data_IF_764217025808
#
_entry.id   IF_764217025808
#
_cell.length_a   1.000
_cell.length_b   1.000
_cell.length_c   1.000
_cell.angle_alpha   90.00
_cell.angle_beta   90.00
_cell.angle_gamma   90.00
#
_symmetry.space_group_name_H-M   'P 1'
#
loop_
_entity.id
_entity.type
_entity.pdbx_description
1 polymer ?
#
# COMPACT_ATOMS: atom_id res chain seq x y z
N UNK A 1 8.70 -2.86 -10.56
CA UNK A 1 7.98 -2.17 -9.05
C UNK A 1 8.48 -2.34 -8.21
N UNK A 2 9.00 -3.04 -7.94
CA UNK A 2 10.06 -2.92 -6.82
C UNK A 2 11.70 -3.35 -7.46
N UNK A 3 12.96 -2.75 -6.99
CA UNK A 3 14.01 -2.82 -7.31
C UNK A 3 14.05 -1.84 -8.50
N UNK A 4 12.86 -1.14 -9.18
CA UNK A 4 13.10 0.31 -9.97
C UNK A 4 11.85 0.91 -9.27
N UNK A 5 12.08 2.00 -8.78
CA UNK A 5 10.88 3.29 -7.99
C UNK A 5 10.43 3.60 -9.21
N UNK A 6 9.73 3.02 -10.40
CA UNK A 6 8.96 3.63 -11.50
C UNK A 6 7.66 3.84 -10.87
N UNK A 7 7.27 4.07 -9.09
CA UNK A 7 6.10 4.29 -8.54
C UNK A 7 6.23 4.62 -7.67
N UNK A 8 5.72 6.03 -7.49
CA UNK A 8 6.15 7.06 -6.68
C UNK A 8 4.54 8.14 -6.37
N UNK A 9 3.73 7.91 -7.22
CA UNK A 9 2.75 8.24 -6.91
C UNK A 9 1.84 7.98 -6.20
N UNK A 10 0.76 8.42 -5.84
CA UNK A 10 -0.61 7.97 -5.18
C UNK A 10 -1.35 7.20 -6.35
N UNK A 11 -1.60 7.53 -7.70
CA UNK A 11 -2.03 6.90 -8.70
C UNK A 11 -1.26 5.58 -9.35
N UNK A 12 0.08 5.55 -9.05
CA UNK A 12 0.65 4.24 -9.30
C UNK A 12 0.44 3.64 -8.36
N UNK A 13 0.39 3.85 -6.91
CA UNK A 13 0.23 2.71 -5.74
C UNK A 13 -1.67 1.75 -5.75
N UNK A 14 -2.25 2.97 -6.14
CA UNK A 14 -3.69 2.68 -6.44
C UNK A 14 -3.47 1.71 -7.44
N UNK A 15 -3.15 2.22 -8.86
CA UNK A 15 -2.76 1.05 -9.80
C UNK A 15 -1.72 -0.43 -9.49
N UNK A 16 -1.31 0.24 -8.30
CA UNK A 16 -0.77 -1.45 -8.26
C UNK A 16 -1.43 -2.57 -6.68
N UNK A 17 -2.46 -1.83 -6.17
CA UNK A 17 -3.37 -2.26 -5.24
C UNK A 17 -4.33 -2.57 -6.11
N UNK A 18 -4.99 -1.84 -7.68
CA UNK A 18 -5.87 -2.76 -8.20
C UNK A 18 -5.67 -4.41 -8.84
N UNK A 19 -4.35 -4.14 -9.64
CA UNK A 19 -3.57 -5.32 -9.88
C UNK A 19 -3.92 -6.46 -8.96
N UNK A 20 -3.49 -6.40 -7.64
CA UNK A 20 -3.88 -7.20 -6.45
C UNK A 20 -5.32 -7.95 -6.61
N UNK A 21 -5.95 -6.83 -6.76
CA UNK A 21 -7.77 -7.51 -6.64
C UNK A 21 -8.12 -8.19 -7.82
N UNK A 22 -7.59 -7.98 -9.06
CA UNK A 22 -7.84 -8.29 -10.16
C UNK A 22 -8.07 -10.02 -10.01
N UNK A 23 -7.09 -10.47 -9.22
CA UNK A 23 -7.41 -11.60 -8.93
C UNK A 23 -8.57 -12.87 -8.31
N UNK A 24 -8.98 -13.69 -8.83
CA UNK A 24 -10.39 -13.82 -9.06
C UNK A 24 -10.13 -14.78 -7.21
N UNK A 25 -8.95 -15.66 -7.19
CA UNK A 25 -9.02 -16.42 -5.64
C UNK A 25 -9.01 -14.97 -4.64
N UNK A 26 -8.32 -14.06 -4.69
CA UNK A 26 -8.34 -13.08 -3.79
C UNK A 26 -9.51 -12.63 -3.77
N UNK A 27 -10.40 -11.82 -4.90
CA UNK A 27 -12.11 -11.44 -4.57
C UNK A 27 -12.51 -12.10 -3.71
N UNK A 28 -12.49 -13.70 -4.17
CA UNK A 28 -13.50 -14.53 -3.57
C UNK A 28 -12.77 -14.80 -2.19
N UNK A 29 -11.85 -15.18 -1.88
CA UNK A 29 -11.37 -15.04 -0.18
C UNK A 29 -12.33 -14.37 0.37
N UNK A 30 -11.84 -12.79 0.22
CA UNK A 30 -12.02 -11.31 0.64
C UNK A 30 -13.74 -11.06 1.05
N UNK A 31 -14.17 -11.88 0.17
CA UNK A 31 -16.08 -11.72 0.06
C UNK A 31 -16.74 -13.03 0.94
N UNK A 32 -15.35 -13.87 1.43
CA UNK A 32 -15.87 -15.05 2.16
C UNK A 32 -15.62 -14.93 3.79
N UNK A 33 -14.79 -14.48 4.24
CA UNK A 33 -13.91 -14.26 5.59
C UNK A 33 -13.53 -12.98 5.50
N UNK A 34 -13.86 -12.57 7.08
CA UNK A 34 -13.09 -11.34 7.51
C UNK A 34 -11.73 -11.39 7.83
N UNK A 35 -10.71 -10.49 7.38
CA UNK A 35 -9.67 -10.51 7.58
C UNK A 35 -8.92 -9.43 8.86
N UNK A 36 -8.20 -10.04 9.35
CA UNK A 36 -7.06 -9.00 9.93
C UNK A 36 -5.42 -8.39 9.24
N UNK A 37 -5.61 -7.01 8.35
CA UNK A 37 -4.40 -6.85 7.90
C UNK A 37 -3.39 -6.33 8.42
N UNK A 38 -1.88 -6.22 8.01
CA UNK A 38 -1.21 -5.71 8.08
C UNK A 38 -0.15 -5.43 7.32
N UNK A 39 0.84 -4.60 7.22
CA UNK A 39 1.68 -4.13 6.23
C UNK A 39 3.08 -4.39 6.58
N UNK A 40 3.85 -4.43 5.41
CA UNK A 40 5.42 -5.07 5.20
C UNK A 40 5.51 -3.65 5.22
N UNK A 41 7.30 -3.29 4.75
CA UNK A 41 7.93 -2.76 4.19
C UNK A 41 7.62 -2.38 2.22
N UNK A 42 7.45 -3.61 1.92
CA UNK A 42 6.86 -3.84 0.38
C UNK A 42 5.26 -3.04 0.20
N UNK A 43 4.86 -2.64 0.99
CA UNK A 43 3.50 -1.43 0.72
C UNK A 43 3.93 -0.33 0.25
N UNK A 44 5.15 0.11 0.90
CA UNK A 44 6.01 1.20 0.62
C UNK A 44 7.38 1.44 -0.27
N UNK A 45 8.64 0.54 0.18
CA UNK A 45 9.42 0.57 -0.77
C UNK A 45 10.40 -0.50 -0.02
N UNK A 46 11.26 -1.50 -0.44
CA UNK A 46 11.92 -2.65 0.28
C UNK A 46 12.66 -1.96 1.15
N UNK A 47 13.10 -2.27 2.12
CA UNK A 47 14.40 -2.59 3.56
C UNK A 47 14.26 -0.81 4.34
N UNK A 48 12.61 -0.48 3.68
CA UNK A 48 12.84 0.78 4.44
C UNK A 48 12.48 0.73 6.09
N UNK A 49 12.96 1.85 6.69
CA UNK A 49 12.80 2.24 8.29
C UNK A 49 12.15 3.42 8.49
N UNK A 50 10.80 3.51 9.18
CA UNK A 50 10.93 4.54 10.06
C UNK A 50 10.61 5.85 8.49
N UNK A 51 11.26 7.05 8.20
CA UNK A 51 11.43 7.85 7.57
C UNK A 51 13.04 7.65 6.74
N UNK A 52 13.15 6.71 6.70
CA UNK A 52 14.28 6.41 6.53
C UNK A 52 14.25 5.40 5.26
N UNK A 53 14.39 5.13 3.91
CA UNK A 53 14.52 4.64 2.43
C UNK A 53 15.67 3.93 2.68
N UNK A 54 15.57 3.31 1.77
CA UNK A 54 16.56 2.21 1.96
C UNK A 54 17.72 2.74 1.46
N UNK A 55 19.24 2.32 1.72
CA UNK A 55 20.31 3.17 1.51
C UNK A 55 20.59 2.12 -0.14
N UNK A 56 20.08 2.67 -1.27
CA UNK A 56 20.70 2.23 -2.35
C UNK A 56 20.83 3.36 -3.35
N UNK A 57 20.56 4.50 -3.13
CA UNK A 57 21.21 6.05 -3.45
C UNK A 57 20.15 6.58 -4.37
N UNK A 58 18.88 5.89 -5.05
CA UNK A 58 18.01 6.39 -5.65
C UNK A 58 17.46 7.69 -5.49
N UNK A 59 16.94 8.31 -6.41
CA UNK A 59 16.35 10.40 -6.41
C UNK A 59 15.05 9.56 -5.33
N UNK A 60 14.12 8.70 -5.38
CA UNK A 60 12.97 8.53 -4.50
C UNK A 60 13.53 9.22 -3.20
N UNK A 61 15.04 8.23 -2.39
CA UNK A 61 15.36 8.53 -1.39
C UNK A 61 15.48 9.82 -0.39
N UNK A 62 14.93 11.18 -1.69
CA UNK A 62 15.02 12.73 -1.19
C UNK A 62 13.84 13.02 -1.22
N UNK A 63 12.56 12.07 -1.59
CA UNK A 63 11.33 12.75 -1.62
C UNK A 63 10.64 11.50 -0.57
N UNK A 64 10.97 10.27 -0.12
CA UNK A 64 10.70 9.39 0.73
C UNK A 64 9.54 9.46 1.54
N UNK A 65 9.49 10.66 2.14
CA UNK A 65 8.16 10.36 3.18
C UNK A 65 6.95 11.17 2.49
N UNK A 66 7.21 11.39 0.95
CA UNK A 66 5.81 11.59 0.23
C UNK A 66 5.38 10.60 -0.46
N UNK A 67 6.38 9.26 -0.71
CA UNK A 67 6.14 8.32 -1.45
C UNK A 67 5.19 7.58 -0.19
N UNK A 68 6.02 7.64 0.62
CA UNK A 68 5.31 6.60 1.98
C UNK A 68 3.88 7.09 2.72
N UNK A 69 3.61 8.22 2.47
CA UNK A 69 2.17 9.11 2.63
C UNK A 69 1.62 8.33 1.31
N UNK A 70 1.95 8.44 0.12
CA UNK A 70 0.94 8.05 -0.81
C UNK A 70 0.69 6.88 -1.08
N UNK A 71 1.58 5.56 -0.58
CA UNK A 71 1.37 4.86 -0.31
C UNK A 71 0.56 4.04 0.52
N UNK A 72 0.54 4.87 1.84
CA UNK A 72 0.05 4.18 3.09
C UNK A 72 -1.94 4.56 2.81
N UNK A 73 -1.96 5.68 1.96
CA UNK A 73 -2.93 6.59 1.39
C UNK A 73 -4.01 5.29 0.37
N UNK A 74 -3.17 5.15 -0.38
CA UNK A 74 -3.37 3.98 -1.47
C UNK A 74 -3.90 2.60 -0.85
N UNK A 75 -3.05 2.26 0.47
CA UNK A 75 -3.08 1.47 1.39
C UNK A 75 -4.29 1.24 1.97
N UNK A 76 -4.66 2.30 2.82
CA UNK A 76 -6.19 2.63 3.56
C UNK A 76 -7.33 3.00 2.73
N UNK A 77 -6.88 3.31 1.63
CA UNK A 77 -8.69 3.17 0.58
C UNK A 77 -8.47 2.01 0.11
N UNK A 78 -7.37 0.70 0.19
CA UNK A 78 -8.04 -0.49 -1.04
C UNK A 78 -7.85 -1.32 0.25
N UNK A 79 -7.97 -0.62 1.58
CA UNK A 79 -8.17 -2.22 2.14
C UNK A 79 -9.73 -2.59 2.47
N UNK A 80 -9.95 -4.13 2.81
CA UNK A 80 -11.23 -4.52 2.81
C UNK A 80 -12.56 -3.66 3.35
N UNK A 81 -13.48 -3.29 3.00
CA UNK A 81 -14.50 -2.32 3.52
C UNK A 81 -14.82 -2.57 5.14
N UNK A 82 -14.43 -3.24 5.69
CA UNK A 82 -14.08 -3.40 7.08
C UNK A 82 -13.78 -2.24 8.16
N UNK A 83 -12.87 -1.47 7.33
CA UNK A 83 -12.85 -0.23 8.15
C UNK A 83 -13.47 0.48 7.48
N UNK A 84 -14.61 1.16 6.38
CA UNK A 84 -14.95 2.12 5.73
C UNK A 84 -16.34 2.17 6.63
N UNK A 85 -16.92 0.92 7.17
CA UNK A 85 -17.80 1.26 8.15
C UNK A 85 -17.98 0.90 9.66
N UNK A 86 -16.91 1.40 9.78
CA UNK A 86 -17.05 1.47 11.40
C UNK A 86 -18.01 2.23 11.87
N UNK A 87 -18.89 1.87 12.71
CA UNK A 87 -19.95 2.37 13.18
C UNK A 87 -19.63 4.09 13.60
N UNK A 88 -21.03 4.80 13.23
CA UNK A 88 -20.30 5.90 13.65
C UNK A 88 -20.59 5.88 15.19
N UNK A 89 -19.74 6.35 15.81
CA UNK A 89 -19.87 6.37 17.44
C UNK A 89 -21.12 7.60 17.71
N UNK A 90 -22.05 6.95 18.36
CA UNK A 90 -22.98 8.03 18.55
C UNK A 90 -22.80 8.69 20.21
#
# INVERSE_FOLDING_TARGET
>A
MYEKKTSETLADFCTYMLFIKLLQTYRLSMQRFPFIVTMDDHEVENDYANGISQPDGEESDQNFLAVRAASFQAYYEHLPNFLRNAVPVQ
#
